data_IF_376651694038
#
_entry.id   IF_376651694038
#
_cell.length_a   1.000
_cell.length_b   1.000
_cell.length_c   1.000
_cell.angle_alpha   90.00
_cell.angle_beta   90.00
_cell.angle_gamma   90.00
#
_symmetry.space_group_name_H-M   'P 1'
#
loop_
_entity.id
_entity.type
_entity.pdbx_description
1 polymer ?
#
# COMPACT_ATOMS: atom_id res chain seq x y z
N UNK A 1 -49.13 -24.10 -0.63
CA UNK A 1 -48.40 -23.98 0.86
C UNK A 1 -47.22 -23.37 0.00
N UNK A 2 -46.76 -22.56 1.11
CA UNK A 2 -45.56 -21.76 0.78
C UNK A 2 -43.95 -22.67 0.68
N UNK A 3 -43.40 -22.21 0.34
CA UNK A 3 -41.68 -22.70 0.11
C UNK A 3 -41.32 -22.72 1.50
N UNK A 4 -39.60 -22.93 1.07
CA UNK A 4 -38.65 -22.37 1.05
C UNK A 4 -37.22 -22.98 0.02
N UNK A 5 -37.29 -21.86 -0.57
CA UNK A 5 -36.05 -21.87 -1.56
C UNK A 5 -34.69 -21.58 -1.28
N UNK A 6 -33.52 -22.01 -1.10
CA UNK A 6 -32.54 -21.96 -0.25
C UNK A 6 -31.70 -20.14 -0.39
N UNK A 7 -32.12 -19.64 0.46
CA UNK A 7 -31.02 -17.62 0.41
C UNK A 7 -30.07 -18.00 0.06
N UNK A 8 -29.64 -17.92 -0.99
CA UNK A 8 -28.20 -17.47 -1.25
C UNK A 8 -27.82 -15.89 -0.73
N UNK A 9 -27.33 -16.56 0.92
CA UNK A 9 -26.54 -15.73 1.40
C UNK A 9 -24.99 -15.23 0.85
N UNK A 10 -24.92 -14.45 0.10
CA UNK A 10 -23.66 -13.74 -0.54
C UNK A 10 -22.70 -13.50 0.26
N UNK A 11 -22.21 -14.50 0.58
CA UNK A 11 -20.62 -13.75 1.18
C UNK A 11 -20.05 -13.27 0.04
N UNK A 12 -19.92 -11.94 0.11
CA UNK A 12 -19.15 -11.16 -1.14
C UNK A 12 -17.84 -11.94 -0.19
N UNK A 13 -17.42 -13.13 -0.78
CA UNK A 13 -15.84 -13.34 -1.08
C UNK A 13 -14.99 -12.77 -1.82
N UNK A 14 -14.32 -11.92 -1.24
CA UNK A 14 -13.61 -10.79 -1.85
C UNK A 14 -12.20 -11.26 -2.27
N UNK A 15 -12.15 -11.94 -3.67
CA UNK A 15 -10.90 -12.88 -4.47
C UNK A 15 -9.66 -11.93 -4.10
N UNK A 16 -9.22 -11.85 -2.95
CA UNK A 16 -7.91 -11.16 -3.22
C UNK A 16 -6.77 -11.31 -4.10
N UNK A 17 -7.02 -12.18 -5.09
CA UNK A 17 -6.28 -12.51 -6.22
C UNK A 17 -6.66 -11.57 -7.41
N UNK A 18 -7.82 -11.90 -7.60
CA UNK A 18 -8.65 -11.04 -8.87
C UNK A 18 -8.05 -9.55 -8.63
N UNK A 19 -8.64 -9.08 -7.28
CA UNK A 19 -8.27 -7.74 -6.94
C UNK A 19 -6.57 -7.38 -6.94
N UNK A 20 -5.71 -7.81 -6.80
CA UNK A 20 -4.36 -8.52 -7.04
C UNK A 20 -3.94 -7.77 -8.40
N UNK A 21 -5.04 -9.17 -9.66
CA UNK A 21 -4.89 -9.41 -11.17
C UNK A 21 -5.03 -7.44 -11.65
N UNK A 22 -6.14 -7.22 -11.30
CA UNK A 22 -7.06 -5.57 -11.24
C UNK A 22 -5.96 -4.50 -11.11
N UNK A 23 -5.03 -4.44 -9.93
CA UNK A 23 -3.94 -3.52 -9.39
C UNK A 23 -3.18 -4.20 -10.39
N UNK A 24 -2.25 -5.02 -10.28
CA UNK A 24 -1.37 -5.28 -11.48
C UNK A 24 -1.45 -4.75 -12.35
N UNK A 25 -2.45 -4.87 -13.61
CA UNK A 25 -2.89 -4.25 -14.58
C UNK A 25 -2.80 -2.58 -14.54
N UNK A 26 -3.73 -2.23 -13.40
CA UNK A 26 -3.81 -0.39 -13.76
C UNK A 26 -2.71 0.21 -12.89
N UNK A 27 -1.94 -0.41 -12.20
CA UNK A 27 -0.10 -0.18 -11.91
C UNK A 27 0.90 -0.08 -13.68
N UNK A 28 0.65 -1.45 -13.79
CA UNK A 28 1.42 -1.79 -15.17
C UNK A 28 0.93 -0.69 -15.95
N UNK A 29 -0.28 0.08 -16.30
CA UNK A 29 -0.52 1.31 -17.31
C UNK A 29 0.00 2.55 -16.77
N UNK A 30 0.19 2.85 -15.40
CA UNK A 30 0.61 3.65 -14.83
C UNK A 30 1.82 3.98 -14.48
N UNK A 31 2.71 2.88 -15.19
CA UNK A 31 4.15 3.07 -14.39
C UNK A 31 5.30 3.90 -15.14
N UNK A 32 6.00 4.55 -15.12
CA UNK A 32 7.17 5.16 -15.82
C UNK A 32 8.88 4.47 -15.72
N UNK A 33 9.32 4.38 -16.46
CA UNK A 33 10.72 3.60 -16.30
C UNK A 33 11.51 4.33 -15.07
N UNK A 34 10.79 5.42 -14.46
CA UNK A 34 11.57 6.18 -13.18
C UNK A 34 10.75 6.03 -12.05
N UNK A 35 8.99 5.47 -12.13
CA UNK A 35 8.38 5.25 -11.21
C UNK A 35 9.45 4.09 -10.20
N UNK A 36 9.25 5.02 -8.71
CA UNK A 36 9.30 3.76 -7.39
C UNK A 36 8.52 3.65 -6.43
N UNK A 37 8.48 1.99 -6.47
CA UNK A 37 7.30 1.74 -5.26
C UNK A 37 7.78 1.96 -3.69
N UNK A 38 6.58 2.30 -3.20
CA UNK A 38 6.93 1.81 -2.08
C UNK A 38 5.50 1.58 -0.80
N UNK A 39 5.53 0.22 -0.21
CA UNK A 39 4.29 -0.08 0.68
C UNK A 39 4.31 0.27 1.90
N UNK A 40 3.45 0.65 2.04
CA UNK A 40 2.99 0.83 3.43
C UNK A 40 3.11 -0.69 4.50
N UNK A 41 3.94 -0.11 5.94
CA UNK A 41 3.97 -1.09 6.51
C UNK A 41 3.06 -2.33 6.58
N UNK A 42 3.50 -3.64 6.89
CA UNK A 42 2.37 -4.76 6.60
C UNK A 42 1.85 -5.27 4.88
N UNK A 43 0.47 -4.77 4.68
CA UNK A 43 0.31 -5.26 3.76
C UNK A 43 0.54 -4.99 2.50
N UNK A 44 0.53 -3.52 2.32
CA UNK A 44 1.49 -2.89 1.33
C UNK A 44 2.72 -2.70 0.81
N UNK A 45 3.17 -2.94 2.16
CA UNK A 45 4.78 -3.46 1.82
C UNK A 45 5.05 -4.75 0.89
N UNK A 46 4.11 -6.22 1.48
CA UNK A 46 3.86 -7.28 0.68
C UNK A 46 3.31 -6.95 -0.66
N UNK A 47 2.41 -6.14 -0.84
CA UNK A 47 1.93 -6.01 -1.88
C UNK A 47 3.14 -4.99 -3.24
N UNK A 48 3.74 -4.32 -2.68
CA UNK A 48 5.13 -3.48 -3.77
C UNK A 48 6.21 -4.26 -3.95
N UNK A 49 6.26 -5.19 -2.80
CA UNK A 49 7.20 -6.54 -2.65
C UNK A 49 6.72 -7.46 -4.11
N UNK A 50 5.80 -7.71 -4.22
CA UNK A 50 4.94 -9.02 -5.13
C UNK A 50 4.94 -7.79 -6.27
N UNK A 51 4.60 -6.69 -6.32
CA UNK A 51 4.53 -5.63 -7.54
C UNK A 51 5.94 -5.56 -8.62
N UNK A 52 6.92 -5.42 -7.43
CA UNK A 52 8.27 -5.09 -8.04
C UNK A 52 8.71 -6.50 -8.78
N UNK A 53 8.34 -7.75 -8.55
CA UNK A 53 8.32 -9.21 -9.27
C UNK A 53 7.75 -9.14 -10.18
N UNK A 54 6.16 -9.29 -10.08
CA UNK A 54 5.28 -9.24 -11.07
C UNK A 54 5.70 -8.34 -12.22
N UNK A 55 5.95 -7.24 -12.14
CA UNK A 55 6.60 -6.26 -13.25
C UNK A 55 7.90 -6.26 -13.68
N UNK A 56 8.77 -6.91 -13.01
CA UNK A 56 10.24 -7.14 -13.53
C UNK A 56 11.05 -5.64 -13.51
N UNK A 57 10.76 -4.99 -12.39
CA UNK A 57 11.43 -4.19 -11.83
C UNK A 57 12.56 -4.26 -11.28
N UNK A 58 13.87 -3.39 -11.40
CA UNK A 58 15.20 -3.86 -10.05
C UNK A 58 14.97 -3.37 -9.27
N UNK A 59 15.77 -4.03 -8.37
CA UNK A 59 15.70 -3.60 -6.77
C UNK A 59 14.81 -4.13 -5.91
N UNK A 60 14.73 -3.70 -4.49
CA UNK A 60 13.08 -4.00 -3.57
C UNK A 60 12.81 -2.82 -3.39
N UNK A 61 11.95 -3.34 -3.37
CA UNK A 61 10.70 -1.98 -3.20
C UNK A 61 10.90 -0.70 -1.90
N UNK A 62 10.20 0.18 -1.68
CA UNK A 62 10.68 0.92 -0.54
C UNK A 62 9.67 0.27 0.87
N UNK A 63 9.80 0.32 1.90
CA UNK A 63 8.79 0.20 3.01
C UNK A 63 8.97 1.44 3.74
N UNK A 64 7.03 2.16 3.98
CA UNK A 64 6.82 3.31 4.53
C UNK A 64 6.41 2.74 6.34
N UNK A 65 7.03 3.39 6.71
CA UNK A 65 6.11 3.19 8.70
C UNK A 65 5.22 4.79 8.53
N UNK A 66 3.77 4.09 9.40
CA UNK A 66 2.91 4.94 9.71
C UNK A 66 3.31 5.44 11.59
N UNK A 67 4.49 4.57 12.04
CA UNK A 67 4.90 4.60 13.32
C UNK A 67 4.77 5.99 13.38
N UNK A 68 4.50 6.91 14.04
CA UNK A 68 5.04 8.31 14.67
C UNK A 68 6.19 8.02 15.74
N UNK A 69 7.37 8.53 15.11
CA UNK A 69 8.06 8.88 15.70
C UNK A 69 8.58 9.16 17.48
N UNK A 70 8.50 8.01 18.56
CA UNK A 70 8.86 8.53 19.78
C UNK A 70 8.00 7.96 21.23
N UNK A 71 6.66 8.36 21.11
CA UNK A 71 5.73 8.62 21.69
C UNK A 71 5.57 7.19 22.43
N UNK A 72 4.52 6.56 20.85
CA UNK A 72 4.38 4.99 21.61
C UNK A 72 5.23 4.16 21.35
N UNK A 73 6.74 4.02 21.28
CA UNK A 73 7.93 3.24 21.80
C UNK A 73 7.95 3.46 22.95
N UNK A 74 7.42 3.75 23.72
CA UNK A 74 7.52 3.50 25.56
C UNK A 74 6.26 2.58 25.95
N UNK A 75 4.93 2.35 25.18
CA UNK A 75 3.96 1.73 25.96
C UNK A 75 4.19 0.67 24.97
N UNK A 76 4.19 0.38 23.65
CA UNK A 76 4.14 -0.87 22.76
C UNK A 76 5.92 -2.03 22.90
N UNK A 77 5.92 -3.22 23.96
CA UNK A 77 6.96 -3.45 24.05
C UNK A 77 7.17 -4.43 23.08
N UNK A 78 8.41 -4.37 22.95
CA UNK A 78 9.26 -5.21 21.85
C UNK A 78 8.66 -5.84 20.79
N UNK A 79 7.67 -5.43 20.17
CA UNK A 79 6.89 -5.69 18.55
C UNK A 79 7.84 -4.65 17.95
N UNK A 80 8.99 -5.35 17.02
CA UNK A 80 9.78 -4.67 15.73
C UNK A 80 8.91 -3.98 14.84
N UNK A 81 8.64 -2.75 15.09
CA UNK A 81 7.97 -1.78 14.12
C UNK A 81 8.65 -2.02 13.21
N UNK A 82 8.16 -2.09 11.44
CA UNK A 82 8.87 -1.72 10.79
C UNK A 82 9.53 -0.85 10.52
N UNK A 83 10.11 -0.35 10.37
CA UNK A 83 10.82 1.02 10.37
C UNK A 83 10.89 1.43 8.93
N UNK A 84 10.98 2.71 8.47
CA UNK A 84 10.94 3.54 7.16
C UNK A 84 12.29 2.89 6.04
N UNK A 85 12.25 2.28 5.28
CA UNK A 85 13.80 1.83 4.47
C UNK A 85 12.90 2.50 2.72
N UNK A 86 13.89 3.20 2.26
CA UNK A 86 13.55 3.92 1.21
C UNK A 86 14.85 3.58 -0.07
N UNK A 87 14.97 2.62 -0.80
CA UNK A 87 15.97 1.70 -1.26
C UNK A 87 16.29 2.99 -2.51
N UNK A 88 15.74 3.99 -2.95
CA UNK A 88 16.48 5.03 -3.71
C UNK A 88 15.93 6.17 -3.15
N UNK A 89 16.73 7.36 -4.08
CA UNK A 89 16.82 8.84 -3.30
C UNK A 89 15.45 9.30 -3.84
N UNK A 90 14.58 10.30 -2.81
CA UNK A 90 13.25 10.64 -2.61
C UNK A 90 13.39 12.11 -3.80
N UNK A 91 14.49 12.61 -3.82
CA UNK A 91 14.22 13.87 -4.28
C UNK A 91 14.09 13.72 -5.73
N UNK A 92 13.36 14.15 -6.26
CA UNK A 92 12.62 14.65 -7.63
C UNK A 92 12.04 12.77 -8.07
N UNK A 93 11.81 12.05 -7.43
CA UNK A 93 11.56 10.41 -7.76
C UNK A 93 10.36 10.66 -8.08
N UNK A 94 8.82 10.06 -8.72
CA UNK A 94 8.37 9.62 -8.94
C UNK A 94 7.75 8.30 -8.60
N UNK A 95 6.98 8.70 -6.64
CA UNK A 95 6.56 7.85 -5.84
C UNK A 95 4.84 7.00 -6.36
N UNK A 96 4.97 5.56 -6.08
CA UNK A 96 3.44 5.22 -6.02
C UNK A 96 4.02 4.45 -5.15
N UNK A 97 2.91 4.93 -3.80
CA UNK A 97 2.70 4.49 -2.66
C UNK A 97 1.49 3.34 -2.78
N UNK A 98 1.70 2.42 -1.87
CA UNK A 98 0.92 1.15 -2.28
C UNK A 98 0.60 0.68 -1.02
N UNK A 99 -0.74 0.47 -0.41
CA UNK A 99 -1.76 -0.24 0.54
C UNK A 99 -2.48 -1.10 -0.37
N UNK A 100 -3.32 -1.78 0.74
CA UNK A 100 -4.14 -2.93 0.77
C UNK A 100 -5.59 -2.95 1.39
N UNK A 101 -5.91 -1.62 2.35
CA UNK A 101 -7.20 -0.58 2.29
C UNK A 101 -6.87 0.84 2.43
N UNK A 102 -7.43 1.55 1.53
CA UNK A 102 -8.09 2.62 2.27
C UNK A 102 -9.37 2.95 2.85
N UNK A 103 -8.84 3.64 4.02
CA UNK A 103 -10.12 4.00 4.52
C UNK A 103 -10.45 6.10 4.81
N UNK A 104 -9.99 6.02 6.50
CA UNK A 104 -9.78 7.90 6.49
C UNK A 104 -9.44 8.51 5.74
N UNK A 105 -8.12 7.87 5.42
CA UNK A 105 -6.87 8.60 5.13
C UNK A 105 -6.14 8.63 5.59
N UNK A 106 -6.34 8.41 7.02
CA UNK A 106 -5.03 8.73 7.89
C UNK A 106 -4.09 8.37 8.14
N UNK A 107 -3.62 7.13 8.06
CA UNK A 107 -2.01 6.23 8.05
C UNK A 107 -1.64 6.84 6.48
N UNK A 108 -2.72 6.92 5.52
CA UNK A 108 -1.70 7.92 4.03
C UNK A 108 -0.90 9.20 4.84
N UNK A 109 -1.86 9.94 5.40
CA UNK A 109 -1.30 11.04 5.95
C UNK A 109 0.34 11.27 6.56
N UNK A 110 -0.28 10.16 7.52
CA UNK A 110 0.83 10.43 8.50
C UNK A 110 2.41 9.25 7.36
N UNK A 111 2.20 8.67 6.55
CA UNK A 111 3.06 7.68 6.11
C UNK A 111 3.90 8.89 4.38
N UNK A 112 2.67 9.92 4.23
CA UNK A 112 3.46 10.68 3.42
C UNK A 112 4.12 11.77 3.64
N UNK A 113 3.65 12.62 5.47
CA UNK A 113 4.77 13.22 6.20
C UNK A 113 6.33 12.41 6.38
N UNK A 114 6.29 11.33 6.72
CA UNK A 114 7.21 10.59 7.05
C UNK A 114 8.15 10.46 5.59
N UNK A 115 7.33 10.12 4.11
CA UNK A 115 8.72 10.22 2.81
C UNK A 115 9.02 11.61 2.91
N UNK A 116 7.93 12.67 3.20
CA UNK A 116 8.68 14.13 3.04
C UNK A 116 9.89 13.91 4.42
N UNK A 117 9.91 13.49 5.08
CA UNK A 117 11.52 13.74 6.14
C UNK A 117 12.50 13.05 5.23
N UNK A 118 11.98 12.31 4.13
CA UNK A 118 13.69 11.46 3.40
C UNK A 118 13.27 12.64 2.54
N UNK A 119 12.49 13.28 1.69
CA UNK A 119 13.26 14.24 0.26
C UNK A 119 11.95 15.01 -0.16
N UNK A 120 12.25 15.32 -1.32
CA UNK A 120 10.96 16.12 -1.99
C UNK A 120 10.86 15.29 -3.32
N UNK A 121 10.03 14.04 -3.15
CA UNK A 121 9.35 13.43 -4.66
C UNK A 121 8.79 14.79 -5.45
N UNK A 122 9.07 14.32 -7.16
CA UNK A 122 8.52 15.31 -8.46
C UNK A 122 7.08 14.89 -7.88
N UNK A 123 6.74 13.42 -7.32
CA UNK A 123 5.20 13.03 -7.56
C UNK A 123 4.81 12.28 -6.42
N UNK A 124 4.44 12.19 -5.84
CA UNK A 124 3.34 10.92 -4.91
C UNK A 124 1.89 10.59 -5.78
N UNK A 125 1.65 9.53 -6.16
CA UNK A 125 0.34 8.69 -6.26
C UNK A 125 -0.21 7.73 -5.53
N UNK A 126 -1.09 7.36 -5.42
CA UNK A 126 -1.62 5.97 -4.24
C UNK A 126 -2.30 5.14 -5.04
N UNK A 127 -2.01 3.94 -4.81
CA UNK A 127 -2.84 2.84 -5.23
C UNK A 127 -3.15 1.77 -4.32
N UNK A 128 -4.35 1.39 -4.21
CA UNK A 128 -4.96 0.45 -3.27
C UNK A 128 -5.52 -0.74 -3.78
N UNK A 129 -5.22 -1.73 -2.63
CA UNK A 129 -5.82 -3.00 -3.37
C UNK A 129 -7.68 -2.91 -2.97
N UNK A 130 -8.43 -2.37 -1.98
CA UNK A 130 -9.66 -2.12 -2.09
C UNK A 130 -9.54 -0.48 -1.42
N UNK A 131 -10.79 0.05 -1.41
CA UNK A 131 -11.40 1.47 -1.16
C UNK A 131 -12.69 1.07 -0.23
N UNK A 132 -12.45 1.14 0.82
CA UNK A 132 -13.73 1.26 2.09
C UNK A 132 -14.45 2.49 2.58
N UNK A 133 -13.76 3.44 1.61
CA UNK A 133 -14.59 4.85 1.89
C UNK A 133 -15.80 5.03 1.16
N UNK A 134 -16.24 4.18 0.39
CA UNK A 134 -17.66 4.13 0.13
C UNK A 134 -17.82 5.51 -1.21
N UNK A 135 -17.09 5.74 -2.05
CA UNK A 135 -17.03 6.60 -3.11
C UNK A 135 -16.68 6.15 -4.38
#
# INVERSE_FOLDING_TARGET
MTTPSPGVSGSLVLDAEALYRELLRGVRSMLTPTTRLAGIASGGAWLAERLQKDLGLEGPAGVLSSVMHRDDFAQRGLSASAQTALPFDVNGADVLVLDDVLYTGRTIRAVLNELFDYGRPASVRLAVLVDRGGR
#
